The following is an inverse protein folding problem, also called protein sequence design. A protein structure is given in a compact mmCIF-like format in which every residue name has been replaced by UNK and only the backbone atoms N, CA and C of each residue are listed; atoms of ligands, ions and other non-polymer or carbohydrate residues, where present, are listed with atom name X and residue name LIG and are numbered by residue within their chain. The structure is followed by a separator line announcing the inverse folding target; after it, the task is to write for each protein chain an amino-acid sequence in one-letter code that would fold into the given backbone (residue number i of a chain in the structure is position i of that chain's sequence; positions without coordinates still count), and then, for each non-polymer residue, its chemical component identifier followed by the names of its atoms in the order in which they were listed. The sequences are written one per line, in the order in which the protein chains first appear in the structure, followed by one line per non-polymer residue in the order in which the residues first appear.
data_IF_728586251966
#
_entry.id   IF_728586251966
#
_cell.length_a   1.000
_cell.length_b   1.000
_cell.length_c   1.000
_cell.angle_alpha   90.00
_cell.angle_beta   90.00
_cell.angle_gamma   90.00
#
_symmetry.space_group_name_H-M   'P 1'
#
loop_
_entity.id
_entity.type
_entity.pdbx_description
1 polymer ?
#
# COMPACT_ATOMS: atom_id res chain seq x y z
N UNK A 1 -34.99 -4.17 -17.31
CA UNK A 1 -34.02 -5.14 -17.02
C UNK A 1 -32.80 -4.48 -18.29
N UNK A 2 -31.91 -3.15 -16.84
CA UNK A 2 -30.89 -2.88 -17.78
C UNK A 2 -29.44 -3.74 -16.33
N UNK A 3 -29.32 -4.60 -16.42
CA UNK A 3 -28.52 -5.25 -15.49
C UNK A 3 -27.27 -5.15 -15.50
N UNK A 4 -27.07 -4.67 -17.04
CA UNK A 4 -25.42 -4.34 -17.75
C UNK A 4 -24.46 -3.21 -17.38
N UNK A 5 -24.99 -2.18 -16.96
CA UNK A 5 -23.96 -0.81 -16.77
C UNK A 5 -23.23 -1.00 -15.85
N UNK A 6 -23.93 -2.01 -14.84
CA UNK A 6 -23.29 -1.84 -13.28
C UNK A 6 -21.68 -2.33 -13.39
N UNK A 7 -20.89 -1.09 -12.94
CA UNK A 7 -19.37 -1.79 -12.11
C UNK A 7 -17.98 -1.77 -12.79
N UNK A 8 -18.28 -0.92 -14.22
CA UNK A 8 -16.53 -0.64 -14.93
C UNK A 8 -15.94 -0.04 -14.31
N UNK A 9 -16.61 1.52 -14.48
CA UNK A 9 -16.08 2.71 -13.31
C UNK A 9 -15.58 2.81 -12.25
N UNK A 10 -16.64 1.78 -11.20
CA UNK A 10 -15.74 1.47 -9.95
C UNK A 10 -14.73 0.91 -9.76
N UNK A 11 -14.69 -0.54 -10.74
CA UNK A 11 -13.59 -1.25 -10.68
C UNK A 11 -12.14 -0.58 -10.93
N UNK A 12 -12.35 0.23 -12.08
CA UNK A 12 -11.35 1.08 -12.60
C UNK A 12 -11.03 2.24 -11.44
N UNK A 13 -11.77 2.82 -11.08
CA UNK A 13 -11.52 3.87 -9.75
C UNK A 13 -10.60 3.27 -8.76
N UNK A 14 -11.54 1.68 -8.16
CA UNK A 14 -10.79 1.27 -7.00
C UNK A 14 -8.86 0.80 -7.07
N UNK A 15 -8.91 0.63 -8.92
CA UNK A 15 -7.87 -0.15 -9.38
C UNK A 15 -6.73 0.86 -9.33
N UNK A 16 -7.24 2.00 -9.86
CA UNK A 16 -6.10 2.75 -9.79
C UNK A 16 -5.63 3.79 -8.81
N UNK A 17 -6.67 3.79 -7.67
CA UNK A 17 -6.15 4.23 -6.11
C UNK A 17 -5.21 3.20 -5.84
N UNK A 18 -4.99 1.86 -5.91
CA UNK A 18 -4.22 1.24 -5.40
C UNK A 18 -2.62 0.97 -6.42
N UNK A 19 -3.21 1.21 -7.49
CA UNK A 19 -1.63 1.48 -8.33
C UNK A 19 -0.82 2.93 -8.03
N UNK A 20 -1.58 3.81 -7.83
CA UNK A 20 -1.27 5.22 -7.41
C UNK A 20 -0.25 4.87 -5.75
N UNK A 21 -0.85 4.50 -4.64
CA UNK A 21 -0.63 3.66 -3.50
C UNK A 21 1.15 3.24 -4.19
N UNK A 22 0.24 2.27 -4.78
CA UNK A 22 2.09 0.90 -4.94
C UNK A 22 3.37 1.55 -5.21
N UNK A 23 2.85 3.03 -6.70
CA UNK A 23 4.12 4.00 -7.56
C UNK A 23 4.38 4.74 -6.79
N UNK A 24 3.87 5.47 -5.08
CA UNK A 24 4.41 6.38 -4.49
C UNK A 24 5.06 5.62 -3.30
N UNK A 25 4.78 3.90 -3.12
CA UNK A 25 5.71 3.74 -1.99
C UNK A 25 6.91 3.07 -2.77
N UNK A 26 6.56 2.95 -3.82
CA UNK A 26 8.15 2.10 -4.59
C UNK A 26 8.74 2.91 -5.13
N UNK A 27 8.50 4.42 -5.45
CA UNK A 27 9.19 5.64 -5.55
C UNK A 27 9.81 6.28 -4.49
N UNK A 28 8.92 6.17 -3.30
CA UNK A 28 9.87 6.83 -1.95
C UNK A 28 11.13 5.90 -1.60
N UNK A 29 11.01 4.69 -1.16
CA UNK A 29 11.72 3.89 -1.16
C UNK A 29 13.23 3.81 -1.51
N UNK A 30 12.74 3.88 -3.03
CA UNK A 30 13.96 4.26 -4.02
C UNK A 30 14.44 5.34 -4.00
N UNK A 31 13.89 6.62 -3.55
CA UNK A 31 14.14 7.96 -3.53
C UNK A 31 15.59 8.26 -1.93
N UNK A 32 14.60 7.05 -0.82
CA UNK A 32 15.10 6.90 0.43
C UNK A 32 16.59 6.51 0.10
N UNK A 33 16.92 5.06 -0.47
CA UNK A 33 17.88 4.32 -0.83
C UNK A 33 18.74 5.25 -1.39
N UNK A 34 18.35 5.72 -2.76
CA UNK A 34 19.69 7.07 -3.57
C UNK A 34 20.31 7.67 -2.60
N UNK A 35 19.09 8.61 -1.66
CA UNK A 35 19.89 10.13 -1.03
C UNK A 35 20.71 9.84 -0.03
N UNK A 36 19.64 8.68 1.19
CA UNK A 36 20.12 8.18 2.35
C UNK A 36 21.32 7.18 1.94
N UNK A 37 21.02 6.14 0.62
CA UNK A 37 22.52 5.42 0.86
C UNK A 37 23.79 6.52 0.56
N UNK A 38 23.82 7.31 -0.16
CA UNK A 38 25.06 7.96 -0.18
C UNK A 38 25.30 8.73 1.24
N UNK A 39 24.41 9.36 1.77
CA UNK A 39 24.36 10.08 2.90
C UNK A 39 25.17 9.04 4.41
N UNK A 40 24.84 8.10 4.24
CA UNK A 40 25.55 6.70 4.77
C UNK A 40 26.89 6.53 4.68
N UNK A 41 26.61 6.53 3.60
CA UNK A 41 28.27 6.38 3.11
C UNK A 41 29.50 7.69 3.67
N UNK A 42 29.02 8.67 3.64
CA UNK A 42 29.47 10.01 3.73
C UNK A 42 29.57 9.83 5.23
N UNK A 43 28.48 9.87 6.58
CA UNK A 43 28.24 9.86 7.68
C UNK A 43 27.54 8.59 8.02
N UNK A 44 27.86 7.47 8.23
CA UNK A 44 27.53 5.85 8.54
C UNK A 44 26.87 6.56 10.08
N UNK A 45 25.64 5.90 10.06
CA UNK A 45 24.66 5.76 11.74
C UNK A 45 24.19 4.18 11.46
N UNK A 46 23.89 3.92 12.53
CA UNK A 46 23.34 2.27 12.45
C UNK A 46 21.89 2.66 12.58
N UNK A 47 21.68 3.35 13.03
CA UNK A 47 19.39 3.64 12.62
C UNK A 47 19.41 3.72 11.08
N UNK A 48 19.81 4.35 10.39
CA UNK A 48 20.07 4.67 8.69
C UNK A 48 20.10 3.38 8.24
N UNK A 49 21.24 2.88 8.63
CA UNK A 49 21.55 1.50 7.89
C UNK A 49 20.48 0.38 8.21
N UNK A 50 20.09 0.02 9.41
CA UNK A 50 18.96 -0.71 9.84
C UNK A 50 18.14 -0.51 8.92
N UNK A 51 17.19 0.98 8.67
CA UNK A 51 16.36 1.50 8.21
C UNK A 51 16.32 1.47 6.42
N UNK A 52 17.62 1.40 6.05
CA UNK A 52 17.70 1.32 4.39
C UNK A 52 17.87 -0.50 4.06
N UNK A 53 18.19 -1.24 5.39
CA UNK A 53 18.29 -2.68 5.19
C UNK A 53 16.65 -3.14 4.99
N UNK A 54 16.38 -2.30 5.33
CA UNK A 54 14.62 -2.85 5.53
C UNK A 54 13.81 -2.31 4.46
N UNK A 55 14.64 -1.23 3.93
CA UNK A 55 13.60 -0.85 2.52
C UNK A 55 14.15 -1.73 1.79
N UNK A 56 15.33 -1.83 1.25
CA UNK A 56 16.08 -2.86 0.43
C UNK A 56 15.71 -4.00 0.72
N UNK A 57 15.30 -5.03 1.28
CA UNK A 57 14.81 -6.27 1.55
C UNK A 57 13.35 -6.14 1.06
N UNK A 58 12.74 -4.92 1.18
CA UNK A 58 11.09 -4.96 0.72
C UNK A 58 11.15 -4.48 -0.98
N UNK A 59 12.07 -3.87 -1.59
CA UNK A 59 12.34 -3.34 -2.62
C UNK A 59 11.61 -4.43 -3.88
N UNK A 60 12.19 -5.42 -3.28
CA UNK A 60 11.91 -7.11 -4.48
C UNK A 60 10.84 -7.31 -4.05
N UNK A 61 10.26 -7.73 -3.16
CA UNK A 61 8.38 -7.64 -3.31
C UNK A 61 7.47 -6.38 -3.46
N UNK A 62 7.81 -4.93 -3.86
CA UNK A 62 7.19 -4.16 -3.78
C UNK A 62 7.29 -4.59 -5.74
N UNK A 63 8.10 -4.51 -6.56
CA UNK A 63 8.22 -5.41 -7.80
C UNK A 63 7.33 -6.10 -8.03
N UNK A 64 7.62 -7.50 -7.19
CA UNK A 64 7.22 -8.52 -7.54
C UNK A 64 5.15 -8.24 -7.46
N UNK A 65 5.05 -7.39 -6.34
CA UNK A 65 4.12 -7.20 -5.83
C UNK A 65 2.75 -6.40 -7.02
N UNK A 66 3.49 -5.72 -7.58
CA UNK A 66 3.13 -5.02 -8.53
C UNK A 66 2.82 -5.86 -10.31
N UNK A 67 3.99 -6.47 -10.26
CA UNK A 67 4.52 -8.00 -11.65
C UNK A 67 3.18 -8.77 -11.43
N UNK A 68 2.83 -9.23 -10.56
CA UNK A 68 1.45 -10.37 -10.05
C UNK A 68 0.49 -9.52 -10.17
N UNK A 69 0.06 -8.14 -10.06
CA UNK A 69 -1.14 -7.33 -9.91
C UNK A 69 -1.31 -6.86 -11.34
N UNK A 70 -0.72 -6.78 -11.87
CA UNK A 70 -0.66 -5.79 -13.33
C UNK A 70 -1.47 -7.57 -14.14
N UNK A 71 -0.10 -8.85 -14.09
CA UNK A 71 -0.75 -9.53 -14.54
C UNK A 71 -1.78 -10.04 -14.01
N UNK A 72 -2.61 -10.70 -12.96
CA UNK A 72 -3.96 -10.50 -13.05
C UNK A 72 -5.00 -9.30 -13.55
N UNK A 73 -4.88 -8.35 -14.13
CA UNK A 73 -5.52 -7.26 -14.00
C UNK A 73 -5.46 -7.76 -15.95
N UNK A 74 -4.29 -8.17 -16.50
CA UNK A 74 -4.03 -8.51 -17.95
C UNK A 74 -5.01 -9.35 -18.22
N UNK A 75 -4.66 -10.23 -17.56
CA UNK A 75 -5.47 -11.88 -17.84
C UNK A 75 -6.59 -12.07 -17.71
N UNK A 76 -7.34 -10.95 -16.57
CA UNK A 76 -8.44 -11.64 -15.66
C UNK A 76 -9.46 -12.34 -15.79
N UNK A 77 -9.74 -12.32 -17.35
CA UNK A 77 -10.61 -13.22 -18.35
C UNK A 77 -10.72 -14.39 -18.56
N UNK A 78 -8.76 -15.30 -18.56
CA UNK A 78 -8.13 -16.03 -19.11
C UNK A 78 -7.80 -17.13 -17.78
N UNK A 79 -7.56 -16.59 -16.75
CA UNK A 79 -7.42 -17.45 -15.62
C UNK A 79 -8.27 -18.11 -14.83
N UNK A 80 -8.33 -19.38 -15.08
CA UNK A 80 -8.94 -20.28 -14.05
C UNK A 80 -8.99 -19.13 -12.58
N UNK A 81 -10.29 -19.90 -11.98
CA UNK A 81 -10.44 -19.50 -10.37
C UNK A 81 -9.16 -19.70 -9.83
N UNK A 82 -8.68 -21.03 -9.61
CA UNK A 82 -8.03 -21.85 -8.95
C UNK A 82 -6.44 -21.13 -8.70
N UNK A 83 -6.22 -20.39 -10.23
CA UNK A 83 -4.92 -19.67 -10.51
C UNK A 83 -5.12 -18.07 -9.95
N UNK A 84 -6.51 -17.50 -10.00
CA UNK A 84 -6.09 -16.15 -9.43
C UNK A 84 -6.52 -16.84 -7.74
N UNK A 85 -6.72 -16.88 -6.91
CA UNK A 85 -6.80 -17.26 -5.56
C UNK A 85 -5.29 -17.82 -5.46
N UNK A 86 -4.34 -18.05 -5.88
CA UNK A 86 -2.90 -18.61 -5.57
C UNK A 86 -2.17 -17.24 -5.75
N UNK A 87 -2.52 -16.43 -7.15
CA UNK A 87 -1.93 -14.96 -7.41
C UNK A 87 -2.41 -13.86 -6.30
N UNK A 88 -3.45 -14.29 -5.65
CA UNK A 88 -3.98 -13.17 -5.16
C UNK A 88 -3.03 -13.47 -3.54
N UNK A 89 -2.95 -14.64 -2.93
CA UNK A 89 -2.38 -14.74 -1.68
C UNK A 89 -0.67 -14.44 -2.09
N UNK A 90 0.01 -14.62 -3.36
CA UNK A 90 0.92 -14.25 -3.74
C UNK A 90 1.02 -12.68 -3.48
N UNK A 91 0.45 -11.93 -3.68
CA UNK A 91 0.18 -10.95 -4.42
C UNK A 91 -0.21 -9.89 -2.61
N UNK A 92 -1.05 -10.91 -1.82
CA UNK A 92 -0.90 -10.19 -0.60
C UNK A 92 0.30 -10.44 0.51
N UNK A 93 0.66 -11.55 0.32
CA UNK A 93 2.19 -11.63 1.02
C UNK A 93 2.98 -10.30 0.39
N UNK A 94 2.71 -10.14 -0.58
CA UNK A 94 4.00 -9.17 -0.95
C UNK A 94 3.46 -7.95 -0.58
N UNK A 95 2.48 -7.52 -0.82
CA UNK A 95 2.09 -6.19 0.13
C UNK A 95 2.03 -6.05 1.59
N UNK A 96 1.86 -6.96 2.39
CA UNK A 96 2.48 -7.29 3.60
C UNK A 96 3.34 -6.56 3.67
N UNK A 97 4.56 -7.12 3.10
CA UNK A 97 6.26 -6.96 3.19
C UNK A 97 6.09 -5.61 2.27
N UNK A 98 5.29 -5.11 1.57
CA UNK A 98 5.63 -3.69 0.89
C UNK A 98 5.23 -2.88 1.71
N UNK A 99 3.96 -2.50 2.51
CA UNK A 99 3.96 -1.90 3.65
C UNK A 99 4.44 -1.86 4.82
N UNK A 100 5.10 -3.09 5.08
CA UNK A 100 6.03 -3.36 6.62
C UNK A 100 7.66 -2.28 6.01
N UNK A 101 7.76 -1.64 4.93
CA UNK A 101 8.42 -0.93 4.31
C UNK A 101 8.40 0.82 5.32
N UNK A 102 7.41 1.24 5.65
CA UNK A 102 6.77 1.95 5.85
C UNK A 102 7.96 2.39 7.08
N UNK A 103 8.30 1.64 8.20
CA UNK A 103 8.74 0.85 9.04
C UNK A 103 10.04 1.74 9.39
N UNK A 104 10.69 1.17 7.98
CA UNK A 104 12.05 2.18 7.62
C UNK A 104 12.16 3.11 7.52
N UNK A 105 10.91 3.52 6.79
CA UNK A 105 10.70 4.84 6.53
C UNK A 105 10.55 6.15 7.77
N UNK A 106 9.54 5.20 8.44
CA UNK A 106 9.51 5.96 10.14
C UNK A 106 10.96 6.36 11.11
N UNK A 107 11.40 4.91 10.47
CA UNK A 107 12.92 5.43 11.73
C UNK A 107 14.06 6.70 10.55
N UNK A 108 13.76 6.34 9.47
CA UNK A 108 14.33 7.50 8.53
C UNK A 108 14.48 8.95 9.22
N UNK A 109 12.59 9.03 9.13
CA UNK A 109 12.31 10.47 9.72
C UNK A 109 12.89 10.88 10.98
N UNK A 110 12.74 9.86 11.88
CA UNK A 110 12.95 9.97 13.39
C UNK A 110 14.70 10.26 13.35
N UNK A 111 15.49 9.56 12.64
CA UNK A 111 16.90 9.66 12.63
C UNK A 111 17.07 11.56 11.80
N UNK A 112 16.56 11.87 10.78
CA UNK A 112 16.65 13.41 10.86
C UNK A 112 16.09 14.21 11.75
N UNK A 113 15.33 14.12 12.41
CA UNK A 113 14.85 15.32 13.18
C UNK A 113 13.57 14.32 14.38
N UNK A 114 13.96 14.26 15.42
CA UNK A 114 13.02 13.94 16.47
C UNK A 114 11.62 14.48 16.31
N UNK A 115 11.48 15.41 16.55
CA UNK A 115 10.29 16.41 16.01
C UNK A 115 9.38 15.98 14.81
N UNK A 116 10.13 15.74 13.99
CA UNK A 116 9.20 14.88 12.48
C UNK A 116 9.07 13.73 12.40
N UNK A 117 9.84 12.68 13.30
CA UNK A 117 9.32 11.13 13.97
C UNK A 117 7.65 11.52 15.03
N UNK A 118 7.78 12.38 15.67
CA UNK A 118 7.00 12.75 16.82
C UNK A 118 5.14 13.21 16.02
N UNK A 119 5.48 14.43 15.12
CA UNK A 119 4.56 14.30 14.33
C UNK A 119 3.71 13.62 13.28
N UNK A 120 4.79 12.58 12.86
CA UNK A 120 4.41 11.32 11.55
C UNK A 120 3.40 10.38 12.42
N UNK A 121 3.98 10.22 13.74
CA UNK A 121 3.43 9.13 14.85
C UNK A 121 1.90 9.66 15.27
N UNK A 122 2.19 10.82 15.63
CA UNK A 122 0.60 11.65 16.05
C UNK A 122 -0.57 11.27 14.76
N UNK A 123 0.24 12.01 13.71
CA UNK A 123 -0.73 12.34 12.51
C UNK A 123 -1.47 10.96 11.51
N UNK A 124 -0.07 9.77 11.29
CA UNK A 124 -0.77 8.69 11.51
C UNK A 124 -1.82 8.34 12.35
N UNK A 125 -1.46 8.43 13.95
CA UNK A 125 -2.75 7.55 15.21
C UNK A 125 -3.87 8.28 14.77
N UNK A 126 -3.86 9.93 14.18
CA UNK A 126 -5.41 10.30 14.37
C UNK A 126 -5.80 10.08 13.35
N UNK A 127 -4.88 9.79 11.96
CA UNK A 127 -5.75 9.40 10.60
C UNK A 127 -6.19 8.18 10.63
N UNK A 128 -5.84 6.64 11.45
CA UNK A 128 -5.98 5.65 11.62
C UNK A 128 -7.61 5.90 13.32
N UNK A 129 -7.76 6.86 13.41
CA UNK A 129 -9.14 7.03 14.37
C UNK A 129 -10.05 7.20 13.35
N UNK A 130 -9.93 8.28 12.79
CA UNK A 130 -10.58 8.97 11.57
C UNK A 130 -10.91 7.95 10.61
N UNK A 131 -10.41 6.99 10.14
CA UNK A 131 -10.87 5.97 9.06
C UNK A 131 -11.41 5.09 10.02
N UNK A 132 -11.14 4.85 10.89
CA UNK A 132 -12.40 3.66 12.10
C UNK A 132 -13.60 4.94 12.38
N UNK A 133 -13.54 5.81 12.63
CA UNK A 133 -14.76 6.67 12.87
C UNK A 133 -15.68 6.63 11.69
N UNK A 134 -15.12 6.92 10.49
CA UNK A 134 -15.98 7.06 9.00
C UNK A 134 -16.19 6.11 8.70
N UNK A 135 -15.37 4.63 8.67
CA UNK A 135 -15.58 3.56 8.59
C UNK A 135 -16.20 2.93 9.20
N UNK A 136 -17.02 3.17 10.07
CA UNK A 136 -17.40 2.41 11.23
C UNK A 136 -18.91 1.67 10.29
N UNK A 137 -19.03 0.19 10.62
CA UNK A 137 -19.70 -0.36 9.64
C UNK A 137 -20.78 0.50 9.00
N UNK A 138 -20.75 0.05 7.71
CA UNK A 138 -22.55 0.09 6.99
C UNK A 138 -23.89 -0.26 7.23
N UNK A 139 -24.53 0.55 8.12
CA UNK A 139 -25.40 -0.72 8.37
C UNK A 139 -26.30 -0.11 6.95
N UNK A 140 -26.54 -1.69 6.49
CA UNK A 140 -27.24 -1.89 5.21
C UNK A 140 -28.83 -1.37 5.73
N UNK A 141 -28.94 -0.17 5.63
CA UNK A 141 -30.57 -0.07 6.12
C UNK A 141 -31.23 -0.87 5.34
N UNK A 142 -32.63 -1.52 6.05
CA UNK A 142 -33.52 -2.46 5.35
C UNK A 142 -33.88 -1.09 3.99
N UNK A 143 -33.80 -1.88 2.61
CA UNK A 143 -34.59 -1.56 1.67
C UNK A 143 -36.51 -1.19 2.34
N UNK A 144 -36.70 -0.52 1.95
CA UNK A 144 -38.17 -0.09 2.42
C UNK A 144 -38.97 -0.19 1.00
N UNK A 145 -39.57 -1.32 1.24
CA UNK A 145 -40.13 -1.62 0.47
C UNK A 145 -41.58 -0.94 0.01
N UNK A 146 -41.62 0.14 -1.07
CA UNK A 146 -42.86 0.71 -1.12
C UNK A 146 -43.97 0.28 -0.83
N UNK A 147 -44.75 -0.01 -0.13
CA UNK A 147 -46.03 -0.47 0.12
C UNK A 147 -46.84 0.64 -0.70
N UNK A 148 -47.34 0.52 -2.07
CA UNK A 148 -48.87 0.47 -2.49
C UNK A 148 -48.96 0.97 -4.02
#
# INVERSE_FOLDING_TARGET
MDEGSVNVESRTSSQDKRWTIMAALLGTNTAFMLFQGIEQERNPTAIREVALTIIAAALPFQSIYFLVYTFLLEHESELSEARKIRLHYASALCQIIAYGSLVGVAMMWYNISSSVGIFFVLSTGLAIILIRSVMSPVVTEPSVEPSL
#
